data_IF_905175173280
#
_entry.id   IF_905175173280
#
_cell.length_a   1.000
_cell.length_b   1.000
_cell.length_c   1.000
_cell.angle_alpha   90.00
_cell.angle_beta   90.00
_cell.angle_gamma   90.00
#
_symmetry.space_group_name_H-M   'P 1'
#
loop_
_entity.id
_entity.type
_entity.pdbx_description
1 polymer ?
#
# COMPACT_ATOMS: atom_id res chain seq x y z
N UNK A 1 8.67 -11.06 -4.17
CA UNK A 1 9.46 -9.48 -4.84
C UNK A 1 10.55 -9.52 -5.84
N UNK A 2 10.71 -8.87 -7.01
CA UNK A 2 11.80 -8.48 -7.95
C UNK A 2 12.40 -8.06 -7.51
N UNK A 3 12.76 -6.53 -6.21
CA UNK A 3 13.68 -5.96 -5.74
C UNK A 3 14.18 -7.08 -4.57
N UNK A 4 13.73 -8.14 -4.36
CA UNK A 4 14.47 -9.19 -3.26
C UNK A 4 15.37 -10.52 -4.31
N UNK A 5 14.81 -10.51 -5.56
CA UNK A 5 15.33 -11.09 -6.52
C UNK A 5 16.58 -10.87 -6.68
N UNK A 6 18.11 -11.70 -6.59
CA UNK A 6 19.08 -11.59 -7.11
C UNK A 6 19.75 -11.15 -7.99
N UNK A 7 18.88 -11.92 -9.30
CA UNK A 7 19.20 -11.73 -10.38
C UNK A 7 18.55 -10.25 -11.72
N UNK A 8 17.53 -10.32 -10.80
CA UNK A 8 16.60 -9.08 -11.40
C UNK A 8 16.72 -7.58 -10.99
N UNK A 9 17.14 -7.37 -9.59
CA UNK A 9 17.71 -6.69 -8.53
C UNK A 9 18.84 -5.51 -9.85
N UNK A 10 20.15 -6.22 -9.92
CA UNK A 10 20.73 -5.15 -10.73
C UNK A 10 20.51 -4.78 -12.09
N UNK A 11 19.41 -5.63 -13.10
CA UNK A 11 18.82 -4.98 -14.06
C UNK A 11 17.77 -4.02 -13.41
N UNK A 12 16.93 -4.08 -12.53
CA UNK A 12 15.78 -2.97 -12.15
C UNK A 12 16.59 -2.23 -11.93
N UNK A 13 17.85 -1.77 -10.96
CA UNK A 13 18.67 -0.59 -10.41
C UNK A 13 19.30 0.12 -11.75
N UNK A 14 19.71 -0.81 -12.68
CA UNK A 14 19.95 -0.51 -14.21
C UNK A 14 19.31 0.86 -14.82
N UNK A 15 17.99 -0.08 -14.96
CA UNK A 15 16.79 0.66 -15.42
C UNK A 15 16.12 1.54 -15.44
N UNK A 16 16.02 1.52 -14.02
CA UNK A 16 15.72 2.86 -12.58
C UNK A 16 16.82 4.00 -12.61
N UNK A 17 18.24 3.94 -13.23
CA UNK A 17 19.12 5.03 -13.34
C UNK A 17 19.11 5.34 -14.42
N UNK A 18 18.78 4.28 -15.42
CA UNK A 18 18.69 5.11 -17.13
C UNK A 18 17.36 5.97 -17.17
N UNK A 19 16.13 5.60 -16.54
CA UNK A 19 15.12 6.99 -16.20
C UNK A 19 15.54 7.94 -15.78
N UNK A 20 16.27 7.76 -14.38
CA UNK A 20 16.88 9.10 -13.58
C UNK A 20 17.18 10.10 -14.83
N UNK A 21 17.90 9.60 -15.99
CA UNK A 21 18.27 10.63 -16.95
C UNK A 21 17.75 11.29 -17.89
N UNK A 22 16.71 10.64 -18.04
CA UNK A 22 15.26 11.50 -19.15
C UNK A 22 15.01 12.77 -18.62
N UNK A 23 14.82 13.31 -20.04
CA UNK A 23 14.68 14.41 -19.90
C UNK A 23 12.80 14.59 -19.54
N UNK A 24 12.28 15.77 -19.41
CA UNK A 24 10.49 15.99 -19.22
C UNK A 24 9.86 14.94 -20.12
N UNK A 25 9.79 15.44 -21.57
CA UNK A 25 9.16 14.58 -22.12
C UNK A 25 9.07 13.29 -22.40
N UNK A 26 10.46 12.31 -22.34
CA UNK A 26 10.71 11.46 -22.23
C UNK A 26 10.40 10.73 -21.40
N UNK A 27 10.45 11.53 -20.02
CA UNK A 27 9.75 10.37 -18.93
C UNK A 27 8.22 10.51 -18.56
N UNK A 28 7.59 11.78 -19.01
CA UNK A 28 5.76 11.68 -19.60
C UNK A 28 5.57 10.21 -20.98
N UNK A 29 6.59 10.16 -21.62
CA UNK A 29 6.54 8.69 -22.64
C UNK A 29 6.69 7.39 -22.08
N UNK A 30 7.54 7.55 -21.03
CA UNK A 30 7.76 6.28 -20.55
C UNK A 30 6.77 5.98 -19.56
N UNK A 31 6.74 7.36 -18.73
CA UNK A 31 4.75 7.01 -17.68
C UNK A 31 4.27 6.16 -18.52
N UNK A 32 3.54 6.93 -19.61
CA UNK A 32 2.32 6.19 -20.70
C UNK A 32 2.43 4.72 -21.44
N UNK A 33 3.97 4.65 -21.49
CA UNK A 33 4.36 3.08 -22.00
C UNK A 33 4.08 2.25 -20.70
N UNK A 34 4.79 3.14 -19.42
CA UNK A 34 4.82 2.26 -18.35
C UNK A 34 3.03 1.77 -17.98
N UNK A 35 2.52 3.07 -18.34
CA UNK A 35 0.79 2.89 -17.69
C UNK A 35 0.03 1.53 -18.45
N UNK A 36 0.76 2.05 -19.90
CA UNK A 36 -0.05 0.72 -20.40
C UNK A 36 0.24 -0.62 -20.16
N UNK A 37 1.59 -1.49 -19.66
CA UNK A 37 2.27 -2.13 -19.30
C UNK A 37 1.29 -2.94 -18.31
N UNK A 38 1.03 -2.14 -17.14
CA UNK A 38 0.44 -2.16 -15.96
C UNK A 38 -1.18 -3.01 -16.04
N UNK A 39 -1.56 -2.53 -17.64
CA UNK A 39 -3.04 -2.35 -17.69
C UNK A 39 -3.18 -3.48 -18.18
N UNK A 40 -1.95 -4.42 -18.87
CA UNK A 40 -2.33 -5.42 -19.95
C UNK A 40 -2.22 -6.60 -18.75
N UNK A 41 -3.24 -7.33 -18.85
CA UNK A 41 -3.16 -9.15 -18.35
C UNK A 41 -1.98 -10.03 -17.99
N UNK A 42 -2.44 -10.17 -17.26
CA UNK A 42 -1.11 -10.75 -16.24
C UNK A 42 0.22 -11.84 -17.28
N UNK A 43 -0.34 -12.19 -17.51
CA UNK A 43 0.54 -13.12 -18.85
C UNK A 43 0.91 -12.22 -19.80
N UNK A 44 0.70 -11.22 -20.53
CA UNK A 44 1.06 -10.28 -21.89
C UNK A 44 2.26 -9.70 -21.71
N UNK A 45 2.51 -9.21 -19.62
CA UNK A 45 3.54 -8.79 -19.27
C UNK A 45 4.65 -9.55 -18.24
N UNK A 46 6.11 -9.57 -18.45
CA UNK A 46 6.62 -10.49 -17.76
C UNK A 46 6.81 -9.70 -16.24
N UNK A 47 7.10 -10.13 -15.38
CA UNK A 47 7.48 -9.97 -13.49
C UNK A 47 8.53 -8.56 -13.91
N UNK A 48 8.89 -8.88 -14.34
CA UNK A 48 10.22 -7.91 -14.72
C UNK A 48 9.69 -5.82 -14.72
N UNK A 49 8.85 -6.50 -15.97
CA UNK A 49 8.71 -5.15 -16.84
C UNK A 49 7.56 -4.46 -15.81
N UNK A 50 6.54 -5.79 -15.50
CA UNK A 50 5.29 -5.06 -14.60
C UNK A 50 6.46 -4.62 -12.97
N UNK A 51 7.12 -5.18 -12.55
CA UNK A 51 7.63 -4.11 -11.19
C UNK A 51 8.40 -3.08 -11.81
N UNK A 52 8.87 -2.84 -12.64
CA UNK A 52 9.51 -1.38 -13.57
C UNK A 52 8.35 -0.46 -13.85
N UNK A 53 7.68 -1.09 -14.23
CA UNK A 53 6.00 0.14 -15.18
C UNK A 53 5.34 0.76 -13.34
N UNK A 54 5.51 -0.70 -12.72
CA UNK A 54 4.58 -0.02 -11.18
C UNK A 54 5.43 0.75 -10.75
N UNK A 55 6.91 0.89 -10.68
CA UNK A 55 7.19 1.56 -10.05
C UNK A 55 7.34 3.45 -10.64
N UNK A 56 7.76 2.86 -11.91
CA UNK A 56 7.07 4.41 -13.31
C UNK A 56 6.01 4.75 -13.18
N UNK A 57 4.69 4.48 -12.85
CA UNK A 57 3.60 4.65 -12.59
C UNK A 57 3.61 4.98 -11.27
N UNK A 58 3.80 4.85 -9.65
CA UNK A 58 3.93 5.23 -9.10
C UNK A 58 4.93 6.42 -8.59
N UNK A 59 5.95 6.58 -9.49
CA UNK A 59 6.58 7.87 -9.25
C UNK A 59 6.32 9.03 -10.24
N UNK A 60 5.92 8.77 -10.83
CA UNK A 60 5.62 9.73 -11.82
C UNK A 60 3.83 10.26 -12.05
N UNK A 61 3.08 9.39 -11.25
CA UNK A 61 1.59 9.92 -11.38
C UNK A 61 1.26 10.92 -10.59
N UNK A 62 0.50 11.54 -11.08
CA UNK A 62 -0.02 13.56 -10.26
C UNK A 62 -0.57 12.75 -8.88
N UNK A 63 0.04 13.50 -7.99
CA UNK A 63 0.06 13.35 -6.33
C UNK A 63 0.36 12.06 -6.03
N UNK A 64 0.74 11.43 -6.54
CA UNK A 64 1.42 9.73 -6.31
C UNK A 64 0.12 8.79 -5.68
N UNK A 65 -1.02 9.38 -6.48
CA UNK A 65 -2.51 8.37 -6.42
C UNK A 65 -2.33 7.53 -6.74
N UNK A 66 -3.06 6.34 -6.62
CA UNK A 66 -3.52 4.90 -6.85
C UNK A 66 -4.68 5.02 -7.16
N UNK A 67 -5.50 4.49 -8.15
CA UNK A 67 -7.07 5.01 -8.88
C UNK A 67 -7.13 4.09 -9.76
N UNK A 68 -8.15 3.09 -10.24
CA UNK A 68 -8.34 2.19 -11.07
C UNK A 68 -9.81 2.51 -11.60
N UNK A 69 -9.87 2.68 -12.92
CA UNK A 69 -11.73 2.35 -13.42
C UNK A 69 -12.10 1.51 -13.21
N UNK A 70 -13.75 1.46 -13.51
CA UNK A 70 -14.65 0.45 -13.34
C UNK A 70 -14.20 -1.05 -13.90
N UNK A 71 -13.04 -1.11 -14.85
CA UNK A 71 -12.42 -2.17 -15.35
C UNK A 71 -11.18 -2.51 -14.96
N UNK A 72 -11.18 -2.17 -13.88
CA UNK A 72 -9.79 -2.71 -13.00
C UNK A 72 -8.02 -2.06 -13.49
N UNK A 73 -8.75 -0.93 -14.30
CA UNK A 73 -7.13 -0.60 -15.15
C UNK A 73 -6.94 0.74 -14.20
N UNK A 74 -5.56 0.91 -13.81
CA UNK A 74 -4.94 2.30 -13.79
C UNK A 74 -5.03 3.60 -14.76
N UNK A 75 -5.59 4.60 -14.36
CA UNK A 75 -6.18 5.70 -15.01
C UNK A 75 -5.84 6.86 -14.41
N UNK A 76 -4.92 7.14 -13.58
CA UNK A 76 -4.31 8.00 -13.22
C UNK A 76 -3.57 8.81 -14.11
N UNK A 77 -2.88 10.30 -14.13
CA UNK A 77 -2.37 10.96 -15.40
C UNK A 77 -1.01 11.00 -15.01
N UNK A 78 -0.02 11.67 -15.86
CA UNK A 78 1.24 11.92 -15.59
C UNK A 78 1.18 13.07 -14.67
N UNK A 79 2.16 13.45 -13.91
CA UNK A 79 2.35 14.22 -12.69
C UNK A 79 2.83 15.19 -12.90
N UNK A 80 3.67 15.54 -13.98
CA UNK A 80 3.94 16.55 -15.08
C UNK A 80 5.38 16.67 -13.78
N UNK A 81 6.11 15.69 -13.41
CA UNK A 81 7.48 16.06 -12.81
C UNK A 81 8.65 16.32 -13.85
N UNK A 82 9.34 16.79 -12.98
CA UNK A 82 10.66 17.58 -13.89
C UNK A 82 11.46 16.48 -14.01
N UNK A 83 12.03 15.48 -12.66
CA UNK A 83 12.77 14.15 -12.81
C UNK A 83 11.93 12.92 -12.03
N UNK A 84 12.61 11.90 -12.38
CA UNK A 84 12.06 10.78 -11.95
C UNK A 84 13.06 10.49 -10.39
N UNK A 85 12.37 10.37 -9.11
CA UNK A 85 12.89 10.16 -8.08
C UNK A 85 12.88 8.67 -7.27
N UNK A 86 13.67 7.83 -7.68
CA UNK A 86 13.62 6.44 -7.15
C UNK A 86 14.97 5.90 -7.04
N UNK A 87 15.05 5.66 -5.24
CA UNK A 87 16.56 5.32 -5.30
C UNK A 87 16.44 3.42 -4.82
N UNK A 88 17.05 2.93 -5.32
CA UNK A 88 16.74 1.34 -4.90
C UNK A 88 18.35 1.26 -4.84
N UNK A 89 18.45 0.88 -3.28
CA UNK A 89 19.66 0.78 -2.48
C UNK A 89 19.92 -0.70 -2.49
N UNK A 90 21.20 -1.20 -2.18
CA UNK A 90 21.94 -2.55 -2.29
C UNK A 90 21.35 -2.75 -0.66
N UNK A 91 21.58 -1.98 0.35
CA UNK A 91 21.13 -2.66 1.85
C UNK A 91 19.60 -2.74 1.75
N UNK A 92 18.13 -2.12 1.23
CA UNK A 92 17.23 -2.52 0.70
C UNK A 92 17.21 -3.87 0.06
N UNK A 93 17.63 -4.12 -0.96
CA UNK A 93 18.16 -5.99 -1.62
C UNK A 93 18.38 -6.35 -0.83
N UNK A 94 19.30 -6.73 0.36
CA UNK A 94 19.87 -6.89 1.05
C UNK A 94 18.93 -7.83 2.13
N UNK A 95 18.29 -6.74 2.86
CA UNK A 95 17.55 -6.75 3.67
C UNK A 95 16.14 -7.80 3.53
N UNK A 96 15.51 -7.07 2.14
CA UNK A 96 13.89 -7.99 1.19
C UNK A 96 14.72 -9.13 1.19
N UNK A 97 15.52 -9.43 0.56
CA UNK A 97 16.29 -11.27 0.49
C UNK A 97 16.30 -11.66 1.43
N UNK A 98 17.35 -11.29 2.41
CA UNK A 98 17.52 -12.35 4.16
C UNK A 98 16.54 -12.38 4.68
N UNK A 99 15.96 -11.10 5.45
CA UNK A 99 14.89 -10.88 6.51
C UNK A 99 12.93 -10.54 5.81
N UNK A 100 13.00 -10.92 4.75
CA UNK A 100 11.66 -11.17 4.08
C UNK A 100 10.98 -12.29 3.61
N UNK A 101 9.45 -12.60 3.69
CA UNK A 101 9.12 -13.52 3.20
C UNK A 101 7.63 -12.38 3.06
N UNK A 102 7.49 -12.98 1.45
CA UNK A 102 6.32 -12.32 0.60
C UNK A 102 5.64 -13.23 0.53
N UNK A 103 4.32 -12.92 0.93
CA UNK A 103 2.95 -13.64 0.25
C UNK A 103 1.92 -13.07 -0.19
N UNK A 104 1.54 -13.86 -1.40
CA UNK A 104 -0.22 -13.34 -1.84
C UNK A 104 -1.10 -14.66 -1.40
N UNK A 105 -2.36 -13.84 -0.76
CA UNK A 105 -3.32 -14.73 -0.15
C UNK A 105 -3.72 -14.06 0.92
N UNK A 106 -4.75 -15.01 1.09
CA UNK A 106 -5.65 -14.56 2.57
C UNK A 106 -5.18 -14.29 3.39
N UNK A 107 -5.26 -13.13 4.32
CA UNK A 107 -4.66 -12.88 5.46
C UNK A 107 -5.20 -13.84 6.44
N UNK A 108 -6.41 -14.85 6.14
CA UNK A 108 -7.08 -15.96 7.05
C UNK A 108 -5.66 -16.83 7.77
N UNK A 109 -5.32 -17.58 5.96
CA UNK A 109 -4.34 -18.34 6.13
C UNK A 109 -3.08 -17.86 6.98
N UNK A 110 -2.67 -16.89 7.00
CA UNK A 110 -1.37 -16.46 7.90
C UNK A 110 -1.55 -16.65 9.38
N UNK A 111 -3.42 -16.52 9.80
CA UNK A 111 -3.42 -16.33 11.15
C UNK A 111 -3.12 -17.56 12.22
N UNK A 112 -3.52 -18.99 11.16
CA UNK A 112 -2.82 -20.04 11.57
C UNK A 112 -1.20 -20.45 11.92
N UNK A 113 -0.90 -19.69 11.79
CA UNK A 113 0.55 -19.90 11.78
C UNK A 113 1.29 -18.69 12.79
N UNK A 114 0.31 -17.94 13.44
CA UNK A 114 0.93 -16.91 13.87
C UNK A 114 1.61 -17.38 15.47
N UNK A 115 2.49 -16.84 16.19
CA UNK A 115 2.69 -17.71 17.34
C UNK A 115 2.89 -16.70 18.50
N UNK A 116 2.77 -16.88 19.93
CA UNK A 116 3.03 -16.28 21.06
C UNK A 116 4.18 -15.07 20.78
N UNK A 117 5.36 -15.19 20.32
CA UNK A 117 6.67 -14.75 19.91
C UNK A 117 5.91 -13.66 18.69
N UNK A 118 5.29 -13.43 17.99
CA UNK A 118 5.04 -12.71 16.78
C UNK A 118 4.22 -11.36 17.31
N UNK A 119 4.84 -10.73 16.33
CA UNK A 119 3.86 -9.49 16.11
C UNK A 119 3.53 -8.53 14.60
N UNK A 120 2.08 -8.60 14.99
CA UNK A 120 0.86 -8.64 13.68
C UNK A 120 0.97 -7.28 13.70
N UNK A 121 1.38 -6.28 12.54
CA UNK A 121 0.95 -4.95 12.25
C UNK A 121 -0.26 -5.01 10.75
N UNK A 122 -1.37 -4.62 11.11
CA UNK A 122 -2.35 -4.45 10.59
C UNK A 122 -3.31 -3.12 10.28
N UNK A 123 -3.35 -2.58 8.88
CA UNK A 123 -3.63 -1.72 7.91
C UNK A 123 -4.53 -1.93 7.08
N UNK A 124 -5.89 -2.10 7.68
CA UNK A 124 -6.75 -2.97 6.07
C UNK A 124 -7.32 -1.69 5.19
N UNK A 125 -8.46 -1.94 4.36
CA UNK A 125 -8.60 -0.76 3.51
C UNK A 125 -9.68 -0.32 4.37
N UNK A 126 -10.01 1.06 4.15
CA UNK A 126 -10.60 2.09 5.56
C UNK A 126 -12.09 1.67 5.16
N UNK A 127 -13.11 1.44 6.29
CA UNK A 127 -14.34 1.16 5.60
C UNK A 127 -15.09 2.52 5.55
N UNK A 128 -14.84 3.59 5.45
CA UNK A 128 -15.37 4.68 4.79
C UNK A 128 -14.66 5.54 3.47
N UNK A 129 -14.20 4.82 2.63
CA UNK A 129 -13.74 4.75 1.42
C UNK A 129 -14.27 3.34 0.86
N UNK A 130 -15.34 4.08 0.22
CA UNK A 130 -16.43 3.69 -0.79
C UNK A 130 -15.77 3.19 -2.26
N UNK A 131 -15.15 2.30 -2.85
CA UNK A 131 -14.28 1.88 -3.91
C UNK A 131 -13.21 1.07 -3.98
N UNK A 132 -12.50 0.66 -2.79
CA UNK A 132 -11.74 -1.02 -2.80
C UNK A 132 -12.40 -1.72 -2.64
N UNK A 133 -13.77 -1.78 -2.17
CA UNK A 133 -14.52 -3.22 -1.88
C UNK A 133 -15.84 -3.13 -2.81
N UNK A 134 -15.81 -4.43 -3.69
CA UNK A 134 -17.02 -4.69 -3.75
C UNK A 134 -17.96 -5.33 -2.79
N UNK A 135 -19.30 -4.79 -2.95
CA UNK A 135 -20.48 -5.17 -2.38
C UNK A 135 -20.76 -4.69 -0.62
N UNK A 136 -20.50 -5.55 0.39
CA UNK A 136 -21.18 -4.79 1.93
C UNK A 136 -20.27 -3.51 1.94
N UNK A 137 -19.27 -3.11 1.15
CA UNK A 137 -18.01 -2.31 1.56
C UNK A 137 -17.14 -2.34 2.61
N UNK A 138 -17.32 -3.68 2.27
CA UNK A 138 -15.94 -4.78 2.74
C UNK A 138 -15.93 -4.67 4.35
N UNK A 139 -17.34 -4.88 5.41
CA UNK A 139 -17.53 -4.95 6.43
C UNK A 139 -17.20 -6.45 6.73
N UNK A 140 -17.58 -7.34 6.03
CA UNK A 140 -17.09 -8.69 5.96
C UNK A 140 -15.74 -9.11 6.04
N UNK A 141 -14.61 -8.49 5.39
CA UNK A 141 -13.31 -8.21 5.75
C UNK A 141 -13.14 -8.41 7.29
N UNK A 142 -13.37 -7.15 8.04
CA UNK A 142 -13.31 -6.70 9.18
C UNK A 142 -13.76 -7.72 9.92
N UNK A 143 -14.60 -8.23 9.59
CA UNK A 143 -16.05 -8.95 11.16
C UNK A 143 -14.98 -10.62 10.81
N UNK A 144 -14.24 -11.06 9.62
CA UNK A 144 -13.16 -12.11 10.06
C UNK A 144 -11.95 -11.57 10.17
N UNK A 145 -11.45 -10.62 9.96
CA UNK A 145 -9.95 -9.92 11.01
C UNK A 145 -10.20 -10.12 12.44
N UNK A 146 -11.74 -9.75 12.64
CA UNK A 146 -11.91 -9.59 14.31
C UNK A 146 -12.24 -11.18 14.64
N UNK A 147 -12.51 -11.82 13.57
CA UNK A 147 -12.44 -13.24 14.02
C UNK A 147 -10.92 -13.69 14.27
N UNK A 148 -10.60 -13.62 13.39
CA UNK A 148 -8.87 -13.85 13.51
C UNK A 148 -8.02 -13.57 14.72
N UNK A 149 -8.35 -12.05 14.94
CA UNK A 149 -7.76 -11.08 16.07
C UNK A 149 -8.03 -11.91 17.44
N UNK A 150 -9.49 -12.32 17.82
CA UNK A 150 -9.40 -12.51 19.02
C UNK A 150 -9.17 -14.04 19.60
N UNK A 151 -8.32 -15.41 18.40
CA UNK A 151 -7.98 -16.26 18.67
C UNK A 151 -6.70 -16.35 18.29
N UNK A 152 -6.05 -15.19 18.04
CA UNK A 152 -4.48 -14.85 17.74
C UNK A 152 -4.00 -15.03 19.10
N UNK A 153 -2.62 -15.79 19.38
CA UNK A 153 -1.54 -15.45 20.33
C UNK A 153 -0.72 -14.98 20.26
N UNK A 154 -0.19 -14.09 19.01
CA UNK A 154 0.40 -13.34 18.88
C UNK A 154 -0.10 -12.19 19.47
N UNK A 155 1.28 -11.16 19.89
CA UNK A 155 0.80 -9.36 19.38
C UNK A 155 0.22 -9.06 18.58
N UNK A 156 -0.46 -7.84 18.50
CA UNK A 156 -0.78 -7.50 16.92
C UNK A 156 -1.43 -5.85 17.97
N UNK A 157 -1.32 -5.17 16.34
CA UNK A 157 -1.85 -3.67 16.56
C UNK A 157 -2.46 -3.18 15.17
N UNK A 158 -3.76 -3.46 15.30
CA UNK A 158 -4.95 -2.38 14.07
C UNK A 158 -4.34 -0.69 13.60
N UNK A 159 -4.18 -0.64 12.42
CA UNK A 159 -4.42 0.93 12.46
C UNK A 159 -5.75 1.38 11.98
N UNK A 160 -6.75 2.55 11.92
CA UNK A 160 -8.06 2.58 11.07
C UNK A 160 -8.43 3.93 11.37
N UNK A 161 -8.41 4.55 10.59
CA UNK A 161 -9.61 6.22 10.81
C UNK A 161 -10.74 5.47 11.85
N UNK A 162 -10.87 6.68 12.66
CA UNK A 162 -12.28 6.60 13.91
C UNK A 162 -13.39 5.98 12.92
N UNK A 163 -14.01 5.16 13.41
CA UNK A 163 -15.07 4.38 13.11
C UNK A 163 -16.13 3.71 13.76
N UNK A 164 -17.29 3.84 13.95
CA UNK A 164 -17.96 2.74 15.23
C UNK A 164 -17.71 1.48 14.89
N UNK A 165 -17.90 0.82 13.80
CA UNK A 165 -17.81 -0.79 14.22
C UNK A 165 -16.17 -1.18 14.56
N UNK A 166 -15.23 -0.08 14.80
CA UNK A 166 -13.95 -0.07 15.35
C UNK A 166 -14.30 -0.25 16.83
N UNK A 167 -15.03 0.81 17.00
CA UNK A 167 -15.10 1.23 18.54
C UNK A 167 -16.27 0.14 19.37
N UNK A 168 -17.23 -0.49 18.68
CA UNK A 168 -18.21 -1.27 19.45
C UNK A 168 -17.34 -2.85 19.83
N UNK A 169 -16.63 -2.92 18.36
CA UNK A 169 -16.64 -4.16 18.07
C UNK A 169 -14.87 -4.81 18.79
N UNK A 170 -14.08 -3.63 19.10
CA UNK A 170 -12.74 -3.90 19.74
C UNK A 170 -12.88 -3.43 21.31
N UNK A 171 -13.83 -2.72 21.78
CA UNK A 171 -13.89 -2.18 22.99
C UNK A 171 -13.21 -2.98 23.90
N UNK A 172 -13.19 -4.24 24.18
CA UNK A 172 -12.50 -4.87 25.11
C UNK A 172 -10.98 -4.78 24.91
N UNK A 173 -10.42 -3.70 23.81
CA UNK A 173 -9.01 -4.13 23.45
C UNK A 173 -8.28 -2.73 24.16
N UNK A 174 -7.37 -2.03 23.87
CA UNK A 174 -7.01 -1.31 24.16
C UNK A 174 -6.66 -0.27 22.73
N UNK A 175 -7.75 0.86 22.86
CA UNK A 175 -7.82 2.11 21.90
C UNK A 175 -6.88 3.09 22.57
N UNK A 176 -6.27 3.94 21.34
CA UNK A 176 -5.65 4.52 21.49
C UNK A 176 -5.87 5.72 20.34
N UNK A 177 -6.05 6.74 20.76
CA UNK A 177 -6.66 7.87 19.63
C UNK A 177 -5.49 8.61 19.24
N UNK A 178 -5.20 9.27 18.14
CA UNK A 178 -4.62 10.32 17.10
C UNK A 178 -5.02 11.02 16.24
N UNK A 179 -5.00 12.19 16.37
CA UNK A 179 -5.07 12.83 15.10
C UNK A 179 -4.24 13.14 14.46
N UNK A 180 -4.21 13.16 13.03
CA UNK A 180 -3.49 12.97 12.06
C UNK A 180 -3.70 13.71 10.85
N UNK A 181 -3.33 15.26 10.34
CA UNK A 181 -3.35 15.93 9.84
C UNK A 181 -2.67 15.26 8.17
N UNK A 182 -3.31 15.47 7.27
CA UNK A 182 -3.05 14.88 6.13
C UNK A 182 -2.69 16.48 4.99
N UNK A 183 -1.78 16.29 4.60
CA UNK A 183 -0.74 17.43 3.93
C UNK A 183 -1.96 17.27 2.40
N UNK A 184 -2.81 16.52 2.20
CA UNK A 184 -3.12 16.40 0.46
C UNK A 184 -4.60 16.88 0.82
N UNK A 185 -4.77 17.68 0.15
CA UNK A 185 -6.82 18.10 0.08
C UNK A 185 -7.21 17.45 -1.13
N UNK A 186 -8.14 16.32 -0.58
CA UNK A 186 -8.98 16.01 -1.76
C UNK A 186 -10.46 16.19 -1.15
N UNK A 187 -10.76 17.90 -2.16
CA UNK A 187 -12.05 18.49 -2.21
C UNK A 187 -11.79 20.03 -2.52
N UNK A 188 -13.23 20.25 -2.67
CA UNK A 188 -12.80 21.82 -3.54
C UNK A 188 -12.46 23.02 -2.00
N UNK A 189 -12.50 23.02 -1.02
CA UNK A 189 -12.68 23.45 0.16
C UNK A 189 -11.17 24.25 -0.18
N UNK A 190 -11.47 25.83 0.27
CA UNK A 190 -10.04 26.57 -0.10
C UNK A 190 -9.96 26.78 1.66
N UNK A 191 -10.03 26.13 2.56
CA UNK A 191 -9.43 26.89 3.94
C UNK A 191 -8.31 25.56 4.13
N UNK A 192 -7.12 26.69 4.82
CA UNK A 192 -6.00 26.11 4.79
C UNK A 192 -5.77 24.91 6.36
N UNK A 193 -6.81 25.01 6.55
CA UNK A 193 -6.87 23.63 8.17
C UNK A 193 -6.50 22.32 7.02
N UNK A 194 -5.18 21.59 6.99
CA UNK A 194 -5.66 20.05 6.79
C UNK A 194 -6.24 19.13 7.62
N UNK A 195 -7.47 18.71 6.83
CA UNK A 195 -8.46 17.70 7.27
C UNK A 195 -7.80 17.18 8.67
N UNK A 196 -8.06 17.27 10.19
CA UNK A 196 -7.75 16.15 10.68
C UNK A 196 -8.46 15.17 11.20
N UNK A 197 -7.53 14.11 10.49
CA UNK A 197 -8.81 12.79 10.93
C UNK A 197 -8.49 12.01 12.06
N UNK A 198 -8.71 11.51 12.93
CA UNK A 198 -8.29 10.84 13.90
C UNK A 198 -8.34 9.10 13.44
N UNK A 199 -7.43 8.94 13.95
CA UNK A 199 -6.83 7.47 14.22
C UNK A 199 -7.23 6.52 14.91
N UNK A 200 -7.64 5.38 14.93
CA UNK A 200 -7.19 4.35 16.26
C UNK A 200 -6.35 3.76 16.00
N UNK A 201 -5.74 3.04 17.13
CA UNK A 201 -4.54 2.59 17.34
C UNK A 201 -4.87 1.48 18.53
N UNK A 202 -5.51 0.34 18.01
CA UNK A 202 -6.19 -1.12 18.56
C UNK A 202 -5.37 -1.93 18.91
N UNK A 203 -4.84 -2.59 20.01
CA UNK A 203 -4.11 -3.79 20.36
C UNK A 203 -4.10 -4.50 21.37
N UNK A 204 -4.04 -5.98 21.25
CA UNK A 204 -3.94 -6.71 22.71
C UNK A 204 -3.53 -7.04 23.78
N UNK A 205 -2.20 -5.66 23.62
CA UNK A 205 -1.57 -5.48 24.70
C UNK A 205 -1.38 -4.33 24.98
N UNK A 206 -1.23 -3.83 27.00
CA UNK A 206 -0.85 -2.58 27.33
C UNK A 206 0.04 -1.71 26.78
N UNK A 207 -0.20 -0.62 26.46
CA UNK A 207 0.79 0.24 25.62
C UNK A 207 1.20 1.63 26.88
N UNK A 208 2.98 1.40 27.19
CA UNK A 208 2.60 2.49 28.45
C UNK A 208 3.11 3.75 27.76
#
# INVERSE_FOLDING_TARGET
SVVANGELYPQLQHKVNVIKTLEHDDLEREFYAAREAINQPWDCVDLFQRALSYIVVRQLCFSGMERYNAKGEFNVPFGHYKRFSCNLVPDHHNFLKKQCIFQYGSFVDLFGEINEDDFVFIDPPYLERLGYTQGDGGLSLHEDLLGCLKVTKGKWMIVHSDHEFYRESYKDFNIIERDFAYAQRFGKDKDHSGAKVKHLYITNYETN
#
